data_IF_221483286889
#
_entry.id   IF_221483286889
#
_cell.length_a   1.000
_cell.length_b   1.000
_cell.length_c   1.000
_cell.angle_alpha   90.00
_cell.angle_beta   90.00
_cell.angle_gamma   90.00
#
_symmetry.space_group_name_H-M   'P 1'
#
loop_
_entity.id
_entity.type
_entity.pdbx_description
1 polymer ?
#
# COMPACT_ATOMS: atom_id res chain seq x y z
N UNK A 1 50.54 22.59 25.38
CA UNK A 1 50.02 21.32 24.40
C UNK A 1 49.01 20.60 25.10
N UNK A 2 48.87 19.79 26.35
CA UNK A 2 47.82 19.31 26.51
C UNK A 2 46.34 19.90 26.65
N UNK A 3 46.29 20.82 26.86
CA UNK A 3 44.45 21.95 26.56
C UNK A 3 44.33 22.02 24.63
N UNK A 4 44.94 21.79 24.46
CA UNK A 4 44.73 21.34 22.55
C UNK A 4 44.62 20.26 22.29
N UNK A 5 45.00 19.34 22.66
CA UNK A 5 44.87 17.89 22.59
C UNK A 5 43.77 17.76 23.35
N UNK A 6 43.01 17.59 24.05
CA UNK A 6 42.00 17.64 24.53
C UNK A 6 40.96 18.37 24.32
N UNK A 7 41.03 19.42 23.38
CA UNK A 7 39.94 20.42 22.92
C UNK A 7 39.95 19.28 21.71
N UNK A 8 40.71 18.64 21.21
CA UNK A 8 40.86 17.86 19.68
C UNK A 8 40.21 16.66 19.37
N UNK A 9 40.41 16.05 21.01
CA UNK A 9 39.48 14.99 21.38
C UNK A 9 38.14 14.89 21.58
N UNK A 10 37.84 16.12 21.93
CA UNK A 10 36.43 16.09 22.36
C UNK A 10 35.85 16.25 21.02
N UNK A 11 36.55 17.09 20.33
CA UNK A 11 35.88 17.38 18.72
C UNK A 11 35.32 16.04 18.14
N UNK A 12 36.88 15.27 18.46
CA UNK A 12 36.49 14.06 17.40
C UNK A 12 35.27 12.94 17.89
N UNK A 13 35.46 13.06 19.11
CA UNK A 13 34.65 12.27 19.87
C UNK A 13 33.06 13.11 19.92
N UNK A 14 32.84 14.26 19.53
CA UNK A 14 31.80 14.78 19.52
C UNK A 14 30.72 14.61 17.94
N UNK A 15 32.16 14.49 16.86
CA UNK A 15 31.32 14.23 15.47
C UNK A 15 31.67 12.62 15.29
N UNK A 16 32.41 11.67 15.93
CA UNK A 16 31.90 10.18 16.19
C UNK A 16 30.76 9.95 16.67
N UNK A 17 29.85 11.32 17.75
CA UNK A 17 28.63 10.99 18.18
C UNK A 17 27.83 10.92 17.09
N UNK A 18 27.79 11.92 16.85
CA UNK A 18 26.40 12.64 15.49
C UNK A 18 26.36 11.87 14.55
N UNK A 19 27.28 10.95 14.35
CA UNK A 19 27.95 9.68 12.64
C UNK A 19 26.83 8.81 13.29
N UNK A 20 26.33 8.53 13.99
CA UNK A 20 25.58 7.10 14.79
C UNK A 20 23.87 7.70 14.55
N UNK A 21 23.48 8.96 14.29
CA UNK A 21 21.99 9.15 14.46
C UNK A 21 21.86 9.57 12.76
N UNK A 22 22.98 9.61 12.17
CA UNK A 22 22.45 9.87 10.12
C UNK A 22 22.11 8.42 9.67
N UNK A 23 21.32 7.65 9.86
CA UNK A 23 21.28 6.15 9.82
C UNK A 23 19.41 6.13 10.33
N UNK A 24 18.61 6.67 10.12
CA UNK A 24 17.17 6.76 9.82
C UNK A 24 16.50 7.76 9.24
N UNK A 25 16.81 7.62 7.82
CA UNK A 25 15.39 8.56 7.22
C UNK A 25 14.35 7.51 6.70
N UNK A 26 13.54 6.42 7.49
CA UNK A 26 13.09 5.43 7.08
C UNK A 26 11.80 6.60 6.08
N UNK A 27 12.06 5.75 4.38
CA UNK A 27 11.13 6.35 3.66
C UNK A 27 10.10 6.04 3.81
N UNK A 28 9.38 7.11 4.55
CA UNK A 28 7.65 7.37 4.63
C UNK A 28 6.99 6.29 3.68
N UNK A 29 6.84 5.17 3.58
CA UNK A 29 5.43 4.37 2.94
C UNK A 29 4.32 5.52 3.13
N UNK A 30 4.26 6.89 2.50
CA UNK A 30 3.14 7.43 3.33
C UNK A 30 1.76 6.13 2.13
N UNK A 31 0.97 5.47 2.65
CA UNK A 31 -0.08 5.03 3.11
C UNK A 31 -0.73 5.97 3.62
N UNK A 32 -2.01 6.18 3.11
CA UNK A 32 -3.13 7.03 3.72
C UNK A 32 -3.20 8.47 4.18
N UNK A 33 -4.07 9.28 3.97
CA UNK A 33 -4.45 10.29 4.48
C UNK A 33 -3.97 11.61 4.31
N UNK A 34 -3.99 12.79 3.16
CA UNK A 34 -4.42 14.35 3.02
C UNK A 34 -5.25 14.03 2.44
N UNK A 35 -6.10 14.34 2.63
CA UNK A 35 -7.35 15.26 2.70
C UNK A 35 -7.65 15.74 1.41
N UNK A 36 -7.79 15.98 0.25
CA UNK A 36 -8.68 17.14 -0.58
C UNK A 36 -9.89 16.09 -0.96
N UNK A 37 -11.45 16.82 -0.66
CA UNK A 37 -12.23 17.37 -1.51
C UNK A 37 -12.75 15.97 -1.80
N UNK A 38 -13.98 15.85 -0.92
CA UNK A 38 -15.59 15.20 -1.69
C UNK A 38 -15.91 15.30 -3.12
N UNK A 39 -15.15 14.21 -3.78
CA UNK A 39 -15.38 14.21 -5.04
C UNK A 39 -14.11 14.30 -6.07
N UNK A 40 -12.88 14.27 -5.68
CA UNK A 40 -11.84 13.69 -6.09
C UNK A 40 -11.54 12.21 -6.56
N UNK A 41 -12.17 11.73 -8.09
CA UNK A 41 -11.86 10.57 -8.57
C UNK A 41 -10.27 10.48 -9.28
N UNK A 42 -9.61 9.78 -8.84
CA UNK A 42 -8.36 9.27 -9.25
C UNK A 42 -8.55 8.66 -10.52
N UNK A 43 -7.04 9.44 -11.53
CA UNK A 43 -7.29 9.01 -12.90
C UNK A 43 -7.86 7.43 -13.66
N UNK A 44 -8.34 7.92 -14.79
CA UNK A 44 -9.36 6.65 -15.41
C UNK A 44 -8.62 5.49 -15.98
N UNK A 45 -9.12 4.59 -15.02
CA UNK A 45 -8.54 3.12 -15.38
C UNK A 45 -9.64 3.02 -16.60
N UNK A 46 -9.35 2.08 -17.75
CA UNK A 46 -10.34 2.08 -18.90
C UNK A 46 -11.10 1.05 -18.93
N UNK A 47 -12.12 1.70 -18.22
CA UNK A 47 -13.45 1.17 -17.74
C UNK A 47 -14.69 2.13 -16.56
N UNK A 48 -13.85 3.19 -16.55
CA UNK A 48 -14.51 4.85 -16.24
C UNK A 48 -15.71 5.00 -15.71
N UNK A 49 -16.06 3.98 -14.34
CA UNK A 49 -17.13 4.15 -13.60
C UNK A 49 -16.31 4.21 -12.24
N UNK A 50 -17.33 5.38 -12.01
CA UNK A 50 -17.35 5.51 -10.35
C UNK A 50 -17.95 4.49 -9.57
N UNK A 51 -17.40 3.71 -8.41
CA UNK A 51 -17.65 2.72 -8.13
C UNK A 51 -18.62 3.09 -6.92
N UNK A 52 -19.91 2.88 -7.45
CA UNK A 52 -21.26 3.14 -6.37
C UNK A 52 -21.35 2.60 -5.42
N UNK A 53 -21.90 2.75 -4.40
CA UNK A 53 -22.35 2.00 -3.29
C UNK A 53 -24.27 1.98 -3.74
N UNK A 54 -24.53 0.16 -3.56
CA UNK A 54 -25.94 0.37 -3.75
C UNK A 54 -26.41 0.44 -5.03
N UNK A 55 -25.76 -0.11 -5.99
CA UNK A 55 -25.72 -0.51 -7.28
C UNK A 55 -25.54 -1.76 -7.63
N UNK A 56 -25.92 -2.30 -8.82
CA UNK A 56 -25.43 -3.75 -9.28
C UNK A 56 -24.22 -3.82 -9.29
N UNK A 57 -23.35 -4.90 -9.04
CA UNK A 57 -22.04 -5.15 -9.17
C UNK A 57 -21.88 -5.37 -10.68
N UNK A 58 -21.13 -5.24 -11.14
CA UNK A 58 -20.18 -5.49 -12.60
C UNK A 58 -20.17 -7.18 -12.87
N UNK A 59 -20.54 -6.81 -14.00
CA UNK A 59 -20.92 -8.43 -14.30
C UNK A 59 -20.11 -9.09 -15.30
N UNK A 60 -19.10 -9.94 -14.55
CA UNK A 60 -17.59 -10.66 -15.37
C UNK A 60 -17.56 -12.25 -15.28
N UNK A 61 -17.65 -12.80 -15.90
CA UNK A 61 -16.87 -14.21 -15.98
C UNK A 61 -15.33 -14.26 -16.08
N UNK A 62 -14.74 -14.92 -15.22
CA UNK A 62 -13.18 -15.37 -15.36
C UNK A 62 -13.15 -17.28 -15.65
N UNK A 63 -11.99 -17.87 -15.37
CA UNK A 63 -12.03 -19.32 -16.12
C UNK A 63 -11.39 -19.43 -14.44
N UNK A 64 -11.51 -20.08 -13.62
CA UNK A 64 -10.48 -20.92 -12.64
C UNK A 64 -9.06 -21.42 -13.02
N UNK A 65 -8.52 -21.95 -12.11
CA UNK A 65 -7.45 -22.67 -12.10
C UNK A 65 -7.65 -24.04 -13.06
N UNK A 66 -8.73 -24.86 -13.06
CA UNK A 66 -8.55 -25.76 -13.48
C UNK A 66 -9.47 -25.71 -14.85
N UNK A 67 -9.84 -24.32 -15.31
CA UNK A 67 -10.03 -23.47 -16.80
C UNK A 67 -11.49 -23.66 -17.08
N UNK A 68 -12.31 -23.58 -15.54
CA UNK A 68 -13.52 -23.98 -16.08
C UNK A 68 -14.19 -22.41 -15.64
N UNK A 69 -15.22 -22.16 -16.38
CA UNK A 69 -15.46 -20.57 -16.60
C UNK A 69 -16.76 -20.40 -14.99
N UNK A 70 -16.44 -19.01 -14.89
CA UNK A 70 -17.14 -19.02 -13.62
C UNK A 70 -17.70 -17.55 -13.50
N UNK A 71 -18.86 -17.25 -13.14
CA UNK A 71 -19.46 -15.63 -13.64
C UNK A 71 -20.12 -15.49 -12.07
N UNK A 72 -19.03 -14.15 -11.59
CA UNK A 72 -19.59 -13.57 -10.70
C UNK A 72 -21.23 -13.21 -10.11
N UNK A 73 -22.27 -12.63 -10.45
CA UNK A 73 -23.53 -12.35 -10.62
C UNK A 73 -24.37 -13.90 -10.06
N UNK A 74 -23.78 -15.05 -10.76
CA UNK A 74 -23.97 -16.52 -10.38
C UNK A 74 -23.59 -16.91 -9.25
N UNK A 75 -22.29 -16.62 -8.61
CA UNK A 75 -21.86 -17.17 -6.98
C UNK A 75 -22.52 -16.12 -6.57
N UNK A 76 -22.61 -14.63 -6.58
CA UNK A 76 -23.51 -13.94 -5.69
C UNK A 76 -24.65 -13.92 -5.26
N UNK A 77 -25.55 -14.49 -6.38
CA UNK A 77 -27.09 -14.79 -5.97
C UNK A 77 -27.13 -16.23 -5.74
N UNK A 78 -26.33 -17.09 -5.96
CA UNK A 78 -26.61 -18.44 -4.87
C UNK A 78 -26.17 -18.46 -3.17
N UNK A 79 -25.98 -17.24 -2.84
CA UNK A 79 -24.91 -16.38 -1.80
C UNK A 79 -25.70 -15.38 -0.79
N UNK A 80 -25.99 -15.76 0.55
CA UNK A 80 -26.33 -14.58 1.52
C UNK A 80 -25.69 -13.08 1.33
N UNK A 81 -24.42 -13.78 1.06
CA UNK A 81 -22.98 -12.49 1.63
C UNK A 81 -21.79 -13.00 0.70
N UNK A 82 -21.28 -12.05 -0.60
CA UNK A 82 -20.26 -12.75 -1.41
C UNK A 82 -19.07 -11.24 -1.23
N UNK A 83 -17.86 -11.86 -0.66
CA UNK A 83 -16.79 -10.96 -0.61
C UNK A 83 -16.17 -11.38 -1.64
N UNK A 84 -15.88 -10.02 -2.32
CA UNK A 84 -14.70 -10.21 -3.52
C UNK A 84 -13.31 -9.63 -3.28
N UNK A 85 -12.14 -10.22 -3.14
CA UNK A 85 -11.26 -9.85 -2.66
C UNK A 85 -10.05 -9.98 -4.04
N UNK A 86 -9.72 -8.73 -4.42
CA UNK A 86 -9.01 -8.18 -5.73
C UNK A 86 -7.18 -8.66 -5.17
N UNK A 87 -6.55 -9.53 -5.40
CA UNK A 87 -5.17 -9.99 -5.19
C UNK A 87 -4.20 -10.33 -6.12
N UNK A 88 -2.85 -10.03 -6.08
CA UNK A 88 -1.86 -10.33 -6.76
C UNK A 88 -0.86 -10.84 -6.18
N UNK A 89 -0.23 -11.89 -6.81
CA UNK A 89 1.35 -12.08 -6.07
C UNK A 89 2.84 -10.93 -6.20
N UNK A 90 2.29 -10.46 -7.56
CA UNK A 90 3.60 -9.29 -7.25
C UNK A 90 3.05 -7.95 -6.43
N UNK A 91 1.84 -7.53 -6.47
CA UNK A 91 1.11 -6.94 -5.66
C UNK A 91 1.67 -6.54 -4.10
N UNK A 92 2.34 -5.41 -3.80
CA UNK A 92 3.08 -5.17 -2.57
C UNK A 92 1.90 -5.06 -1.34
N UNK A 93 0.82 -4.43 -1.56
CA UNK A 93 -0.25 -4.36 -0.62
C UNK A 93 -0.75 -5.58 0.07
N UNK A 94 -1.01 -6.23 -1.30
CA UNK A 94 -1.72 -7.52 -0.84
C UNK A 94 -0.75 -8.70 -0.22
N UNK A 95 0.71 -9.09 -0.73
CA UNK A 95 1.11 -9.61 0.31
C UNK A 95 1.48 -9.50 1.62
N UNK A 96 1.23 -8.51 1.89
CA UNK A 96 1.01 -7.73 3.37
C UNK A 96 0.32 -8.31 3.63
N UNK A 97 -0.65 -8.38 3.25
CA UNK A 97 -2.36 -8.97 3.84
C UNK A 97 -2.48 -10.60 3.67
N UNK A 98 -1.21 -11.29 2.85
CA UNK A 98 -1.83 -12.43 3.34
C UNK A 98 -1.14 -12.92 4.92
N UNK A 99 -2.04 -13.75 5.58
CA UNK A 99 -1.59 -14.44 6.57
C UNK A 99 -0.10 -15.53 6.77
#
# INVERSE_FOLDING_TARGET
MTRARFALTIVVVAVLLAACDAGAQVSDYQGGGKDKAPGSIGTPNPGGGDIQVNTAALDFTLNDFSGKSVNLLTVAHAHKLTIVNFWASWCPPCRAEMP
#
